data_IF_556549837316
#
_entry.id   IF_556549837316
#
_cell.length_a   1.000
_cell.length_b   1.000
_cell.length_c   1.000
_cell.angle_alpha   90.00
_cell.angle_beta   90.00
_cell.angle_gamma   90.00
#
_symmetry.space_group_name_H-M   'P 1'
#
loop_
_entity.id
_entity.type
_entity.pdbx_description
1 polymer ?
#
# COMPACT_ATOMS: atom_id res chain seq x y z
N UNK A 1 -9.38 17.94 8.84
CA UNK A 1 -7.48 17.38 9.58
C UNK A 1 -7.40 16.45 8.51
N UNK A 2 -6.67 15.88 7.97
CA UNK A 2 -6.19 15.11 7.52
C UNK A 2 -5.16 13.70 8.18
N UNK A 3 -5.66 12.45 8.89
CA UNK A 3 -5.23 11.78 9.75
C UNK A 3 -4.18 10.76 8.89
N UNK A 4 -2.71 10.52 9.41
CA UNK A 4 -1.86 9.70 9.11
C UNK A 4 -1.24 8.53 10.15
N UNK A 5 -0.55 7.64 9.30
CA UNK A 5 -0.27 6.26 9.77
C UNK A 5 1.55 6.84 10.19
N UNK A 6 1.45 5.70 10.80
CA UNK A 6 3.13 6.12 11.16
C UNK A 6 4.54 6.02 10.31
N UNK A 7 3.77 5.99 8.98
CA UNK A 7 4.65 6.02 7.79
C UNK A 7 3.79 6.89 6.41
N UNK A 8 3.44 7.54 7.20
CA UNK A 8 2.85 9.48 6.52
C UNK A 8 1.63 9.13 5.70
N UNK A 9 0.94 7.76 5.51
CA UNK A 9 -0.11 7.66 4.95
C UNK A 9 -1.08 7.85 5.07
N UNK A 10 -2.41 8.50 4.63
CA UNK A 10 -3.66 8.66 5.23
C UNK A 10 -4.37 7.44 6.03
N UNK A 11 -4.79 7.55 6.81
CA UNK A 11 -5.27 6.36 7.65
C UNK A 11 -6.65 6.94 8.35
N UNK A 12 -7.84 6.70 7.96
CA UNK A 12 -9.17 7.14 8.31
C UNK A 12 -9.87 6.02 9.38
N UNK A 13 -9.39 5.15 9.89
CA UNK A 13 -10.09 3.90 10.77
C UNK A 13 -9.41 3.95 11.93
N UNK A 14 -11.00 4.32 12.96
CA UNK A 14 -10.38 3.93 14.29
C UNK A 14 -11.26 2.58 15.27
N UNK A 15 -11.22 2.52 16.18
CA UNK A 15 -11.89 1.37 16.52
C UNK A 15 -12.08 1.79 18.47
N UNK A 16 -13.52 1.84 18.69
CA UNK A 16 -13.54 2.31 20.21
C UNK A 16 -14.07 1.08 21.30
N UNK A 17 -13.54 0.60 21.88
CA UNK A 17 -13.95 -0.19 22.96
C UNK A 17 -13.37 -0.37 24.23
N UNK A 18 -14.04 -0.93 25.29
CA UNK A 18 -13.48 -1.27 26.21
C UNK A 18 -12.26 -1.79 26.89
N UNK A 19 -11.70 -1.49 27.68
CA UNK A 19 -10.00 -1.53 27.90
C UNK A 19 -10.74 -1.62 29.79
N UNK A 20 -10.31 -3.32 30.04
CA UNK A 20 -10.58 -3.32 31.39
C UNK A 20 -8.95 -3.41 32.04
N UNK A 21 -8.56 -2.26 32.86
CA UNK A 21 -6.98 -2.89 33.68
C UNK A 21 -7.98 -4.22 34.81
N UNK A 22 -6.35 -4.73 35.02
CA UNK A 22 -6.46 -5.42 35.94
C UNK A 22 -6.03 -4.56 37.49
N UNK A 23 -5.52 -3.14 37.30
CA UNK A 23 -5.29 -2.48 38.52
C UNK A 23 -6.56 -0.66 38.14
N UNK A 24 -6.97 -0.62 36.73
CA UNK A 24 -7.42 0.75 37.18
C UNK A 24 -9.00 0.90 36.36
N UNK A 25 -9.56 1.47 36.70
CA UNK A 25 -11.41 1.40 35.94
C UNK A 25 -11.29 1.12 34.94
N UNK A 26 -11.90 0.14 34.66
CA UNK A 26 -12.98 0.54 32.62
C UNK A 26 -12.81 1.37 32.55
N UNK A 27 -12.59 1.50 30.91
CA UNK A 27 -13.00 2.76 30.46
C UNK A 27 -13.24 2.16 28.79
N UNK A 28 -13.84 3.15 27.76
CA UNK A 28 -13.89 2.68 26.78
C UNK A 28 -12.53 3.77 26.08
N UNK A 29 -11.89 3.14 25.16
CA UNK A 29 -10.82 3.95 24.25
C UNK A 29 -10.54 3.79 23.19
N UNK A 30 -9.98 4.95 22.02
CA UNK A 30 -10.09 5.09 20.77
C UNK A 30 -8.55 4.41 20.84
N UNK A 31 -8.88 2.99 20.06
CA UNK A 31 -7.80 2.41 19.49
C UNK A 31 -7.73 2.81 17.48
N UNK A 32 -6.29 3.47 17.18
CA UNK A 32 -6.45 3.79 16.18
C UNK A 32 -4.83 3.61 15.89
N UNK A 33 -4.52 3.36 14.37
CA UNK A 33 -2.77 3.64 13.58
C UNK A 33 -2.59 4.90 13.10
N UNK A 34 -2.96 5.92 13.17
CA UNK A 34 -2.94 7.41 12.86
C UNK A 34 -2.68 8.60 14.03
N UNK A 35 -2.45 9.50 13.73
CA UNK A 35 -1.82 10.69 14.32
C UNK A 35 -3.14 11.36 15.38
N UNK A 36 -4.79 10.95 14.78
CA UNK A 36 -5.66 11.51 15.31
C UNK A 36 -5.54 11.37 17.19
N UNK A 37 -6.26 12.09 17.69
CA UNK A 37 -5.87 12.55 19.51
C UNK A 37 -6.17 11.09 19.89
N UNK A 38 -5.45 10.49 21.23
CA UNK A 38 -6.07 9.83 21.78
C UNK A 38 -7.52 10.26 22.51
N UNK A 39 -8.48 9.54 22.93
CA UNK A 39 -9.65 9.48 23.58
C UNK A 39 -10.07 8.50 24.45
N UNK A 40 -10.64 9.03 25.87
CA UNK A 40 -11.55 7.99 26.54
C UNK A 40 -12.89 8.61 27.09
N UNK A 41 -13.56 7.67 27.36
CA UNK A 41 -14.95 7.67 27.90
C UNK A 41 -14.86 7.11 29.53
N UNK A 42 -15.94 7.16 30.46
CA UNK A 42 -16.12 5.92 31.33
C UNK A 42 -16.57 5.00 31.10
N UNK A 43 -16.67 3.75 31.79
CA UNK A 43 -16.71 2.73 31.13
C UNK A 43 -18.64 2.67 31.29
N UNK A 44 -19.08 3.45 31.92
CA UNK A 44 -20.88 3.28 32.03
C UNK A 44 -21.64 4.19 31.52
N UNK A 45 -20.49 5.29 30.19
CA UNK A 45 -21.46 5.98 29.44
C UNK A 45 -21.71 4.96 27.67
N UNK A 46 -22.65 5.28 27.71
CA UNK A 46 -23.88 4.53 26.70
C UNK A 46 -23.22 4.73 25.45
N UNK A 47 -23.22 3.92 24.71
CA UNK A 47 -22.11 3.83 23.33
C UNK A 47 -22.94 5.05 22.64
N UNK A 48 -23.89 5.15 22.38
CA UNK A 48 -24.61 6.47 21.83
C UNK A 48 -24.22 7.77 22.08
N UNK A 49 -23.94 7.69 23.22
CA UNK A 49 -23.35 9.13 23.71
C UNK A 49 -21.81 9.64 22.84
N UNK A 50 -21.13 8.08 22.84
CA UNK A 50 -19.76 8.01 22.35
C UNK A 50 -19.74 8.39 21.29
N UNK A 51 -20.66 7.51 20.42
CA UNK A 51 -20.78 7.56 18.70
C UNK A 51 -21.51 9.41 18.78
N UNK A 52 -22.23 10.12 19.20
CA UNK A 52 -22.71 11.38 18.89
C UNK A 52 -21.67 12.61 19.01
N UNK A 53 -20.81 12.05 20.05
CA UNK A 53 -19.71 12.44 20.12
C UNK A 53 -18.66 12.66 18.83
N UNK A 54 -18.08 11.19 18.86
CA UNK A 54 -17.68 11.19 17.15
C UNK A 54 -18.25 11.83 15.89
N UNK A 55 -19.24 11.83 16.15
CA UNK A 55 -20.03 12.33 14.71
C UNK A 55 -20.02 13.70 14.77
N UNK A 56 -20.11 14.43 15.93
CA UNK A 56 -19.80 15.65 16.13
C UNK A 56 -18.55 16.40 15.45
N UNK A 57 -17.29 15.51 15.55
CA UNK A 57 -16.13 15.58 14.80
C UNK A 57 -15.73 14.96 14.22
N UNK A 58 -17.27 14.84 13.29
CA UNK A 58 -16.33 14.50 11.66
C UNK A 58 -16.16 12.88 11.44
N UNK A 59 -17.01 11.99 12.42
CA UNK A 59 -16.70 10.29 12.33
C UNK A 59 -17.43 9.99 11.48
N UNK A 60 -18.24 9.08 10.96
CA UNK A 60 -18.98 8.06 11.21
C UNK A 60 -18.80 6.64 11.97
N UNK A 61 -19.47 6.10 12.52
CA UNK A 61 -19.87 5.48 13.61
C UNK A 61 -20.63 4.19 13.99
N UNK A 62 -20.67 2.93 13.69
CA UNK A 62 -21.09 2.03 13.88
C UNK A 62 -20.96 0.75 15.13
N UNK A 63 -21.91 0.76 15.91
CA UNK A 63 -21.56 -0.11 17.31
C UNK A 63 -22.07 -1.15 16.24
N UNK A 64 -21.02 -2.42 16.94
CA UNK A 64 -21.37 -3.43 16.78
C UNK A 64 -20.86 -4.36 18.65
N UNK A 65 -21.23 -5.68 18.46
CA UNK A 65 -20.87 -6.53 19.77
C UNK A 65 -19.65 -7.39 18.96
N UNK A 66 -18.47 -7.31 20.50
CA UNK A 66 -17.37 -8.36 20.08
C UNK A 66 -18.17 -9.63 20.73
N UNK A 67 -16.66 -10.54 20.55
CA UNK A 67 -17.31 -12.26 20.52
C UNK A 67 -17.71 -12.57 21.65
N UNK A 68 -17.42 -11.51 22.98
CA UNK A 68 -17.78 -11.82 24.35
C UNK A 68 -19.42 -11.10 24.46
N UNK A 69 -19.86 -10.44 23.60
CA UNK A 69 -21.22 -9.50 23.67
C UNK A 69 -21.27 -8.13 23.97
N UNK A 70 -19.54 -7.79 24.29
CA UNK A 70 -19.48 -6.41 24.85
C UNK A 70 -19.52 -5.18 23.73
N UNK A 71 -20.34 -4.03 23.72
CA UNK A 71 -19.77 -2.87 22.57
C UNK A 71 -18.34 -2.70 22.14
N UNK A 72 -18.20 -2.69 20.71
CA UNK A 72 -17.20 -2.05 20.21
C UNK A 72 -17.98 -0.96 18.78
N UNK A 73 -17.29 0.10 18.80
CA UNK A 73 -17.86 1.24 17.52
C UNK A 73 -16.33 0.91 16.85
N UNK A 74 -16.74 1.08 15.42
CA UNK A 74 -16.10 1.00 14.23
C UNK A 74 -16.28 2.69 14.47
N UNK A 75 -15.33 3.44 13.12
CA UNK A 75 -15.18 4.96 13.28
C UNK A 75 -14.18 4.95 11.91
N UNK A 76 -14.96 5.38 11.29
CA UNK A 76 -14.39 6.03 9.88
C UNK A 76 -14.31 7.75 9.93
N UNK A 77 -13.01 8.44 10.10
CA UNK A 77 -13.11 10.08 9.61
C UNK A 77 -13.23 10.57 8.35
N UNK A 78 -14.23 11.06 7.93
CA UNK A 78 -15.08 11.37 7.07
C UNK A 78 -13.92 12.19 5.96
N UNK A 79 -13.20 12.95 6.32
CA UNK A 79 -12.56 14.20 5.65
C UNK A 79 -11.03 13.22 5.22
N UNK A 80 -10.64 12.25 6.05
CA UNK A 80 -9.37 11.64 5.80
C UNK A 80 -10.01 10.20 4.47
N UNK A 81 -11.23 9.66 5.32
CA UNK A 81 -11.58 8.42 4.29
C UNK A 81 -11.73 9.62 2.78
N UNK A 82 -12.18 10.54 2.43
CA UNK A 82 -12.28 11.11 1.25
C UNK A 82 -10.80 11.61 0.74
N UNK A 83 -10.35 11.87 1.61
CA UNK A 83 -9.26 11.98 0.46
C UNK A 83 -8.51 10.49 0.24
N UNK A 84 -8.49 9.50 0.98
CA UNK A 84 -8.04 8.35 0.00
C UNK A 84 -8.61 7.72 -0.83
N UNK A 85 -9.55 8.17 -0.99
CA UNK A 85 -10.98 8.12 -1.74
C UNK A 85 -10.44 9.01 -3.37
N UNK A 86 -10.28 10.07 -3.40
CA UNK A 86 -9.86 10.87 -4.23
C UNK A 86 -8.41 10.46 -4.59
N UNK A 87 -7.77 10.25 -3.81
CA UNK A 87 -6.17 9.48 -4.28
C UNK A 87 -6.58 8.43 -4.84
N UNK A 88 -6.91 7.44 -4.69
CA UNK A 88 -7.16 6.32 -5.58
C UNK A 88 -8.20 6.33 -6.72
N UNK A 89 -8.88 7.35 -6.75
CA UNK A 89 -9.25 7.57 -7.76
C UNK A 89 -8.91 8.55 -8.74
N UNK A 90 -7.69 9.56 -8.71
CA UNK A 90 -6.48 10.23 -9.28
C UNK A 90 -5.59 9.10 -9.68
N UNK A 91 -5.11 8.13 -8.65
CA UNK A 91 -4.12 6.70 -9.29
C UNK A 91 -4.90 6.16 -10.39
N UNK A 92 -6.69 5.81 -10.18
CA UNK A 92 -7.48 5.05 -11.01
C UNK A 92 -7.37 5.45 -12.94
N UNK A 93 -7.58 6.81 -12.33
CA UNK A 93 -8.11 7.81 -13.92
C UNK A 93 -6.70 7.96 -14.48
N UNK A 94 -5.26 7.92 -14.05
CA UNK A 94 -3.52 8.13 -14.02
C UNK A 94 -3.68 6.90 -15.11
N UNK A 95 -3.93 5.87 -14.23
CA UNK A 95 -3.88 4.54 -15.27
C UNK A 95 -4.83 3.85 -15.89
N UNK A 96 -5.50 4.34 -16.45
CA UNK A 96 -7.37 3.79 -17.09
C UNK A 96 -6.65 3.34 -18.34
N UNK A 97 -6.07 4.20 -18.63
CA UNK A 97 -5.44 3.81 -20.41
C UNK A 97 -3.54 3.51 -20.12
N UNK A 98 -3.16 2.74 -19.35
CA UNK A 98 -1.88 2.53 -19.46
C UNK A 98 -1.32 1.64 -20.34
N UNK A 99 -0.19 1.71 -20.42
CA UNK A 99 0.49 0.54 -21.63
C UNK A 99 0.55 -0.56 -20.59
N UNK A 100 0.49 -1.86 -21.08
CA UNK A 100 1.55 -3.03 -20.45
C UNK A 100 2.91 -3.13 -20.90
N UNK A 101 4.14 -2.76 -20.32
CA UNK A 101 5.43 -2.75 -20.80
C UNK A 101 6.44 -3.37 -19.42
N UNK A 102 7.81 -3.40 -19.32
CA UNK A 102 8.76 -3.77 -18.51
C UNK A 102 9.95 -2.54 -18.07
N UNK A 103 9.88 -2.98 -16.94
CA UNK A 103 10.85 -2.01 -16.47
C UNK A 103 11.17 -2.45 -15.42
N UNK A 104 13.03 -2.27 -15.70
CA UNK A 104 14.21 -2.91 -15.14
C UNK A 104 15.08 -1.71 -13.83
N UNK A 105 15.25 -2.15 -13.02
CA UNK A 105 16.07 -1.07 -12.29
C UNK A 105 17.62 -1.75 -11.94
N UNK A 106 18.36 -0.83 -12.52
CA UNK A 106 19.53 -1.28 -12.81
C UNK A 106 20.66 -0.70 -14.48
N UNK A 107 21.18 -0.65 -14.57
CA UNK A 107 22.06 -0.72 -15.78
C UNK A 107 21.82 -2.32 -16.71
N UNK A 108 21.81 -2.31 -17.70
CA UNK A 108 21.43 -3.43 -18.54
C UNK A 108 23.26 -3.74 -18.57
N UNK A 109 22.64 -5.65 -18.81
CA UNK A 109 24.08 -6.05 -18.45
C UNK A 109 24.97 -6.14 -20.18
N UNK A 110 25.80 -5.88 -19.91
CA UNK A 110 27.00 -6.08 -21.55
C UNK A 110 27.06 -6.78 -22.53
N UNK A 111 26.69 -8.18 -22.18
CA UNK A 111 26.35 -9.32 -22.91
C UNK A 111 24.35 -9.32 -23.11
N UNK A 112 23.85 -8.71 -23.01
CA UNK A 112 22.08 -8.93 -22.81
C UNK A 112 22.05 -9.89 -22.01
N UNK A 113 22.31 -10.30 -21.32
CA UNK A 113 21.99 -11.51 -20.49
C UNK A 113 21.77 -10.99 -18.66
N UNK A 114 21.08 -11.21 -17.93
CA UNK A 114 20.64 -11.15 -16.59
C UNK A 114 21.84 -12.25 -15.94
N UNK A 115 22.00 -12.32 -14.85
CA UNK A 115 22.79 -13.48 -13.87
C UNK A 115 21.63 -13.57 -12.66
N UNK A 116 21.27 -14.59 -12.12
CA UNK A 116 20.29 -15.20 -11.32
C UNK A 116 21.53 -15.16 -10.24
N UNK A 117 20.97 -14.31 -8.93
CA UNK A 117 21.82 -14.27 -7.66
C UNK A 117 22.11 -15.60 -7.25
N UNK A 118 21.18 -16.30 -7.00
CA UNK A 118 21.05 -18.06 -6.33
C UNK A 118 22.40 -18.35 -6.27
N UNK A 119 22.70 -18.88 -7.94
CA UNK A 119 23.28 -19.83 -8.86
C UNK A 119 24.43 -18.64 -9.79
N UNK A 120 24.45 -17.57 -9.71
CA UNK A 120 25.25 -16.94 -10.37
C UNK A 120 25.31 -17.31 -12.00
N UNK A 121 24.34 -17.96 -12.70
CA UNK A 121 24.25 -18.68 -13.87
C UNK A 121 23.69 -17.47 -14.76
N UNK A 122 23.80 -17.44 -16.00
CA UNK A 122 23.50 -16.88 -16.96
C UNK A 122 21.86 -17.30 -17.48
N UNK A 123 21.32 -16.25 -17.39
CA UNK A 123 19.90 -16.15 -17.69
C UNK A 123 19.42 -15.94 -19.31
N UNK A 124 18.16 -16.16 -20.18
CA UNK A 124 17.86 -16.43 -21.63
C UNK A 124 17.76 -14.83 -22.00
N UNK A 125 17.55 -13.37 -21.17
CA UNK A 125 17.64 -12.41 -21.65
C UNK A 125 17.43 -11.65 -20.31
N UNK A 126 17.52 -10.24 -20.20
CA UNK A 126 17.49 -9.22 -19.69
C UNK A 126 16.43 -8.93 -18.50
N UNK A 127 16.26 -9.42 -17.14
CA UNK A 127 15.91 -9.67 -15.90
C UNK A 127 15.09 -8.44 -16.14
N UNK A 128 13.64 -8.47 -15.74
CA UNK A 128 12.45 -7.39 -15.86
C UNK A 128 11.63 -7.39 -15.19
N UNK A 129 10.86 -6.20 -14.30
CA UNK A 129 9.21 -6.35 -13.81
C UNK A 129 8.29 -5.79 -15.31
N UNK A 130 6.98 -6.92 -15.24
CA UNK A 130 6.04 -6.44 -15.85
C UNK A 130 5.35 -5.60 -15.20
N UNK A 131 5.12 -4.34 -16.20
CA UNK A 131 4.39 -3.48 -15.29
C UNK A 131 3.31 -2.42 -16.45
N UNK A 132 2.77 -1.30 -16.04
CA UNK A 132 1.69 -0.39 -16.74
C UNK A 132 1.91 0.83 -16.62
N UNK A 133 1.81 1.69 -17.74
CA UNK A 133 2.65 2.40 -18.17
C UNK A 133 2.00 4.04 -18.43
N UNK A 134 1.44 4.66 -17.78
CA UNK A 134 0.70 6.03 -17.98
C UNK A 134 1.33 6.71 -19.07
N UNK A 135 0.41 7.45 -19.65
CA UNK A 135 0.75 8.30 -20.63
C UNK A 135 1.58 9.60 -20.80
N UNK A 136 1.52 9.51 -19.29
CA UNK A 136 2.37 10.93 -18.45
C UNK A 136 3.94 10.75 -18.32
N UNK A 137 4.32 9.07 -18.23
CA UNK A 137 5.37 8.43 -17.88
C UNK A 137 5.43 7.59 -16.42
N UNK A 138 4.37 7.64 -15.53
CA UNK A 138 4.42 7.11 -14.73
C UNK A 138 4.02 5.37 -14.57
N UNK A 139 4.77 4.99 -13.58
CA UNK A 139 4.37 3.60 -13.81
C UNK A 139 4.18 2.98 -12.40
N UNK A 140 3.45 1.64 -12.68
CA UNK A 140 3.05 0.37 -11.32
C UNK A 140 3.30 -0.65 -11.55
N UNK A 141 4.11 -1.52 -10.88
CA UNK A 141 5.03 -2.89 -11.14
C UNK A 141 3.73 -3.72 -11.16
N UNK A 142 3.91 -4.77 -12.06
CA UNK A 142 2.76 -6.04 -11.60
C UNK A 142 3.52 -6.99 -11.12
N UNK A 143 3.65 -7.14 -9.54
CA UNK A 143 4.75 -7.95 -8.46
C UNK A 143 3.86 -9.11 -8.27
N UNK A 144 4.44 -10.58 -8.26
CA UNK A 144 4.00 -11.82 -7.72
C UNK A 144 4.72 -11.46 -6.34
N UNK A 145 4.22 -12.03 -5.10
CA UNK A 145 4.62 -12.03 -3.74
C UNK A 145 6.17 -12.19 -3.46
N UNK A 146 6.46 -13.00 -5.11
CA UNK A 146 8.37 -13.52 -4.33
C UNK A 146 9.17 -12.07 -5.72
N UNK A 147 8.14 -11.47 -6.57
CA UNK A 147 9.04 -10.14 -7.07
C UNK A 147 8.86 -9.04 -6.14
N UNK A 148 7.69 -8.92 -5.59
CA UNK A 148 7.81 -7.71 -4.33
C UNK A 148 9.28 -8.00 -3.51
N UNK A 149 9.51 -8.90 -2.95
CA UNK A 149 11.06 -9.00 -2.23
C UNK A 149 12.28 -9.02 -3.16
N UNK A 150 12.41 -9.51 -4.05
CA UNK A 150 13.11 -8.74 -6.00
C UNK A 150 13.23 -7.23 -5.48
N UNK A 151 12.04 -6.98 -5.86
CA UNK A 151 11.75 -5.22 -6.21
C UNK A 151 12.79 -4.69 -4.96
N UNK A 152 12.04 -4.68 -3.48
CA UNK A 152 13.13 -3.92 -2.49
C UNK A 152 14.65 -4.05 -2.70
N UNK A 153 15.05 -4.87 -2.95
CA UNK A 153 16.39 -5.05 -3.29
C UNK A 153 17.13 -4.40 -4.53
N UNK A 154 16.45 -3.51 -5.55
CA UNK A 154 16.74 -2.68 -6.58
C UNK A 154 16.20 -1.75 -6.64
N UNK A 155 15.20 -1.36 -5.72
CA UNK A 155 14.11 0.05 -5.81
C UNK A 155 15.43 1.11 -6.20
N UNK A 156 16.46 1.28 -4.97
CA UNK A 156 17.15 2.32 -5.05
C UNK A 156 17.69 2.28 -6.25
N UNK A 157 18.23 1.46 -7.62
CA UNK A 157 18.55 1.71 -8.80
C UNK A 157 17.93 2.49 -9.76
N UNK A 158 18.65 2.93 -10.72
CA UNK A 158 17.69 4.11 -11.58
C UNK A 158 16.88 2.66 -12.18
N UNK A 159 15.72 3.18 -12.52
CA UNK A 159 14.86 2.72 -13.02
C UNK A 159 14.85 2.91 -14.70
N UNK A 160 15.00 1.79 -15.68
CA UNK A 160 14.76 1.88 -17.19
C UNK A 160 13.35 1.22 -17.65
N UNK A 161 12.75 2.11 -19.04
CA UNK A 161 11.50 1.17 -19.26
C UNK A 161 12.69 0.21 -20.91
N UNK A 162 11.99 -0.55 -20.60
CA UNK A 162 12.46 -1.40 -21.70
C UNK A 162 11.60 -2.07 -22.68
N UNK A 163 11.85 -2.00 -23.82
CA UNK A 163 11.14 -2.35 -25.36
C UNK A 163 12.22 -3.94 -25.99
N UNK A 164 11.51 -4.81 -26.65
CA UNK A 164 11.77 -5.77 -26.73
C UNK A 164 11.10 -6.88 -26.94
N UNK A 165 11.34 -8.18 -26.74
CA UNK A 165 10.63 -9.45 -27.44
C UNK A 165 11.21 -10.46 -25.87
N UNK A 166 10.27 -10.92 -24.98
CA UNK A 166 9.61 -11.54 -23.90
C UNK A 166 10.35 -12.95 -24.51
N UNK A 167 11.65 -13.82 -24.53
CA UNK A 167 12.47 -14.73 -24.09
C UNK A 167 12.26 -16.06 -23.15
N UNK A 168 11.61 -15.37 -21.92
CA UNK A 168 11.56 -16.62 -21.03
C UNK A 168 10.97 -16.07 -20.01
N UNK A 169 11.25 -16.70 -18.92
CA UNK A 169 10.73 -16.03 -17.20
C UNK A 169 12.10 -16.31 -16.43
N UNK A 170 12.33 -15.35 -15.66
CA UNK A 170 13.56 -15.57 -14.92
C UNK A 170 13.42 -16.79 -13.16
N UNK A 171 14.32 -16.79 -12.97
CA UNK A 171 14.39 -17.81 -11.49
C UNK A 171 13.30 -17.30 -10.78
N UNK A 172 12.95 -15.84 -10.38
CA UNK A 172 11.79 -15.45 -9.44
C UNK A 172 10.55 -15.61 -9.94
N UNK A 173 10.34 -16.20 -11.46
CA UNK A 173 9.16 -15.65 -12.18
C UNK A 173 8.91 -14.43 -12.72
N UNK A 174 10.47 -13.51 -12.81
CA UNK A 174 9.81 -12.19 -13.97
C UNK A 174 10.52 -12.45 -15.32
N UNK A 175 9.68 -11.66 -16.21
CA UNK A 175 9.88 -12.12 -17.21
C UNK A 175 11.35 -11.90 -17.95
N UNK A 176 11.86 -12.50 -18.92
CA UNK A 176 13.04 -12.32 -19.14
C UNK A 176 13.04 -11.83 -20.81
N UNK A 177 13.66 -10.37 -21.25
CA UNK A 177 13.56 -9.66 -22.49
C UNK A 177 14.98 -9.90 -23.68
N UNK A 178 14.91 -9.86 -25.00
CA UNK A 178 16.15 -9.66 -25.72
C UNK A 178 15.73 -8.13 -25.89
N UNK A 179 16.51 -7.06 -25.22
CA UNK A 179 16.10 -6.08 -25.45
C UNK A 179 17.12 -5.50 -26.67
N UNK A 180 15.30 -4.65 -27.20
CA UNK A 180 16.20 -3.75 -28.76
C UNK A 180 16.22 -2.19 -28.50
N UNK A 181 15.76 -1.76 -26.88
CA UNK A 181 15.71 -0.62 -27.06
C UNK A 181 15.57 -0.48 -25.12
N UNK A 182 16.11 0.48 -24.62
CA UNK A 182 15.99 1.22 -23.09
C UNK A 182 16.00 2.44 -23.33
N UNK A 183 15.29 2.86 -22.04
CA UNK A 183 14.66 4.62 -21.64
C UNK A 183 15.10 4.42 -20.39
N UNK A 184 16.11 5.28 -20.02
CA UNK A 184 16.12 5.72 -18.58
C UNK A 184 14.78 6.28 -17.81
N UNK A 185 14.39 6.31 -16.91
CA UNK A 185 13.20 6.99 -16.64
C UNK A 185 13.48 8.06 -15.63
N UNK A 186 13.49 9.49 -15.59
CA UNK A 186 13.45 10.68 -14.65
C UNK A 186 12.85 10.03 -12.78
#
# INVERSE_FOLDING_TARGET
>A
MIYRDPIGRPSAKATISIFDGFTSPSYYSLSHVSDCPCREWPADTDPAIIIADMEADGWICALRRDGYGRPVIDCIHKETQAAIDAAKADMDARFANAERGYIRFGALPEDGKSRNHRDNTLEAGVSCFDAEIATDGSYRLLLTPVLEVSYLTVAARPAYRLYGDRVGTGADGEPLLRVDRAIKLQ
#
